data_IF_384484456216
#
_entry.id   IF_384484456216
#
_cell.length_a   1.000
_cell.length_b   1.000
_cell.length_c   1.000
_cell.angle_alpha   90.00
_cell.angle_beta   90.00
_cell.angle_gamma   90.00
#
_symmetry.space_group_name_H-M   'P 1'
#
loop_
_entity.id
_entity.type
_entity.pdbx_description
1 polymer ?
#
# COMPACT_ATOMS: atom_id res chain seq x y z
N UNK A 1 11.98 37.43 -0.47
CA UNK A 1 10.97 36.26 -0.23
C UNK A 1 10.88 35.67 -1.47
N UNK A 2 11.92 34.76 -1.90
CA UNK A 2 11.83 33.47 -3.16
C UNK A 2 10.85 32.68 -2.80
N UNK A 3 9.51 32.73 -3.71
CA UNK A 3 8.47 31.66 -3.38
C UNK A 3 8.95 30.95 -4.32
N UNK A 4 9.63 29.88 -3.54
CA UNK A 4 10.61 28.41 -4.61
C UNK A 4 8.53 27.73 -4.74
N UNK A 5 8.28 28.03 -6.35
CA UNK A 5 7.49 27.32 -6.84
C UNK A 5 7.99 25.90 -6.91
N UNK A 6 6.97 24.92 -6.61
CA UNK A 6 7.46 23.56 -6.69
C UNK A 6 7.39 22.84 -8.01
N UNK A 7 8.35 22.58 -8.60
CA UNK A 7 8.75 21.59 -9.71
C UNK A 7 7.23 21.21 -10.40
N UNK A 8 7.13 21.40 -11.74
CA UNK A 8 5.88 20.85 -12.08
C UNK A 8 5.93 19.69 -11.96
N UNK A 9 6.79 18.65 -12.14
CA UNK A 9 7.21 17.44 -11.75
C UNK A 9 6.52 16.73 -10.50
N UNK A 10 7.53 17.97 -9.48
CA UNK A 10 6.56 17.33 -8.39
C UNK A 10 5.11 17.77 -7.56
N UNK A 11 4.85 18.96 -8.34
CA UNK A 11 3.00 18.96 -8.54
C UNK A 11 2.43 17.91 -8.82
N UNK A 12 2.67 17.11 -10.30
CA UNK A 12 2.31 16.04 -10.71
C UNK A 12 2.20 15.04 -10.28
N UNK A 13 3.07 14.55 -9.52
CA UNK A 13 3.76 13.74 -8.63
C UNK A 13 2.54 13.41 -7.24
N UNK A 14 2.47 14.37 -6.84
CA UNK A 14 1.48 15.09 -5.61
C UNK A 14 -0.01 14.36 -5.49
N UNK A 15 -0.40 15.02 -7.05
CA UNK A 15 -1.83 15.07 -7.79
C UNK A 15 -1.97 13.40 -8.00
N UNK A 16 -0.97 12.56 -8.45
CA UNK A 16 -0.96 11.52 -8.65
C UNK A 16 -0.66 10.24 -7.57
N UNK A 17 -0.50 11.06 -6.37
CA UNK A 17 -0.49 10.11 -5.06
C UNK A 17 -1.40 10.26 -4.70
N UNK A 18 -2.75 11.35 -4.19
CA UNK A 18 -4.01 11.50 -4.11
C UNK A 18 -4.92 10.67 -4.88
N UNK A 19 -4.55 10.59 -6.19
CA UNK A 19 -5.61 9.85 -7.09
C UNK A 19 -5.50 8.25 -6.73
N UNK A 20 -4.20 7.65 -6.54
CA UNK A 20 -3.13 6.28 -6.19
C UNK A 20 -3.98 6.22 -4.80
N UNK A 21 -3.64 6.71 -4.17
CA UNK A 21 -3.70 6.07 -2.75
C UNK A 21 -5.51 5.91 -2.40
N UNK A 22 -6.35 6.76 -2.96
CA UNK A 22 -7.38 6.28 -2.50
C UNK A 22 -7.63 4.95 -2.92
N UNK A 23 -7.35 4.95 -4.96
CA UNK A 23 -7.69 3.26 -5.02
C UNK A 23 -7.17 2.49 -4.61
N UNK A 24 -5.83 2.88 -3.95
CA UNK A 24 -4.83 1.68 -3.47
C UNK A 24 -5.68 1.04 -2.22
N UNK A 25 -6.38 1.94 -1.51
CA UNK A 25 -6.73 1.83 -0.20
C UNK A 25 -8.05 1.11 -0.21
N UNK A 26 -9.08 1.11 -1.34
CA UNK A 26 -10.08 0.63 -1.97
C UNK A 26 -9.75 -0.50 -2.14
N UNK A 27 -8.87 -1.39 -2.94
CA UNK A 27 -8.17 -2.67 -3.22
C UNK A 27 -8.33 -3.10 -2.24
N UNK A 28 -6.82 -2.76 -1.19
CA UNK A 28 -6.31 -3.52 0.24
C UNK A 28 -7.54 -3.69 0.44
N UNK A 29 -8.89 -3.10 0.70
CA UNK A 29 -9.62 -3.08 2.00
C UNK A 29 -10.74 -4.32 1.64
N UNK A 30 -11.12 -4.17 -0.13
CA UNK A 30 -11.68 -5.32 -0.57
C UNK A 30 -11.44 -6.36 -0.24
N UNK A 31 -9.48 -6.68 -0.07
CA UNK A 31 -9.02 -7.76 -0.32
C UNK A 31 -8.73 -8.33 0.67
N UNK A 32 -8.68 -7.45 1.94
CA UNK A 32 -8.67 -8.09 3.40
C UNK A 32 -10.09 -8.19 3.93
N UNK A 33 -11.45 -7.98 3.39
CA UNK A 33 -12.26 -8.25 3.51
C UNK A 33 -12.74 -9.59 2.67
N UNK A 34 -12.03 -9.77 2.15
CA UNK A 34 -12.33 -11.45 1.15
C UNK A 34 -11.65 -12.24 2.28
N UNK A 35 -10.36 -11.69 2.72
CA UNK A 35 -9.37 -12.81 3.67
C UNK A 35 -10.19 -13.15 4.82
N UNK A 36 -10.99 -11.84 5.52
CA UNK A 36 -11.63 -12.25 6.56
C UNK A 36 -12.67 -12.93 6.89
N UNK A 37 -13.01 -13.10 5.46
CA UNK A 37 -14.67 -13.86 5.35
C UNK A 37 -14.08 -15.05 4.95
N UNK A 38 -12.87 -15.43 4.88
CA UNK A 38 -11.84 -17.04 4.18
C UNK A 38 -11.80 -17.72 5.44
N UNK A 39 -11.24 -16.83 6.70
CA UNK A 39 -11.68 -17.23 7.67
C UNK A 39 -11.64 -17.76 8.88
N UNK A 40 -11.49 -18.35 10.25
CA UNK A 40 -12.41 -18.54 11.13
C UNK A 40 -12.42 -16.84 11.83
N UNK A 41 -13.72 -16.39 12.73
CA UNK A 41 -14.18 -15.44 12.86
C UNK A 41 -12.78 -15.09 14.18
N UNK A 42 -12.24 -13.78 13.70
CA UNK A 42 -10.72 -13.23 14.72
C UNK A 42 -11.74 -12.59 15.64
N UNK A 43 -11.43 -12.77 16.79
CA UNK A 43 -11.54 -12.20 18.34
C UNK A 43 -11.32 -10.81 18.21
N UNK A 44 -12.30 -9.73 18.93
CA UNK A 44 -11.71 -8.46 18.88
C UNK A 44 -11.04 -7.94 20.03
N UNK A 45 -10.35 -8.78 21.25
CA UNK A 45 -9.39 -8.48 22.13
C UNK A 45 -8.25 -9.44 21.79
N UNK A 46 -7.21 -8.95 22.18
CA UNK A 46 -5.83 -8.91 22.14
C UNK A 46 -5.51 -10.48 22.44
N UNK A 47 -6.07 -11.06 23.63
CA UNK A 47 -5.58 -12.29 24.33
C UNK A 47 -6.93 -13.54 23.17
N UNK A 48 -7.41 -13.10 22.79
CA UNK A 48 -8.42 -13.62 21.96
C UNK A 48 -8.08 -13.66 20.89
N UNK A 49 -7.15 -12.79 20.26
CA UNK A 49 -6.64 -12.68 18.93
C UNK A 49 -4.83 -13.80 18.91
N UNK A 50 -4.53 -13.83 20.11
CA UNK A 50 -3.32 -14.69 20.35
C UNK A 50 -3.59 -16.15 20.26
N UNK A 51 -4.83 -16.57 21.01
CA UNK A 51 -5.00 -17.66 21.14
C UNK A 51 -5.68 -18.37 19.31
N UNK A 52 -6.59 -17.45 18.78
CA UNK A 52 -6.94 -17.70 17.49
C UNK A 52 -5.80 -17.89 16.18
N UNK A 53 -5.00 -17.35 16.77
CA UNK A 53 -3.41 -17.15 15.79
C UNK A 53 -2.90 -18.51 16.00
N UNK A 54 -3.21 -19.27 17.26
CA UNK A 54 -2.51 -20.03 17.60
C UNK A 54 -3.21 -21.78 17.14
N UNK A 55 -4.38 -20.99 16.20
CA UNK A 55 -5.26 -22.33 16.59
C UNK A 55 -5.25 -22.67 14.83
N UNK A 56 -4.59 -21.64 13.89
CA UNK A 56 -5.10 -22.19 12.45
C UNK A 56 -3.99 -22.87 12.31
N UNK A 57 -4.56 -23.56 11.18
CA UNK A 57 -3.69 -24.19 10.17
C UNK A 57 -2.45 -23.18 9.23
N UNK A 58 -1.66 -24.39 8.41
CA UNK A 58 -0.70 -23.30 7.90
C UNK A 58 -1.29 -21.99 6.82
N UNK A 59 -2.06 -23.05 6.19
CA UNK A 59 -2.41 -22.02 5.18
C UNK A 59 -3.42 -21.08 5.91
N UNK A 60 -3.99 -21.06 6.46
CA UNK A 60 -5.06 -20.19 7.13
C UNK A 60 -3.75 -19.05 8.17
N UNK A 61 -2.98 -19.40 8.70
CA UNK A 61 -2.00 -18.41 9.31
C UNK A 61 -1.57 -17.50 7.73
N UNK A 62 -0.82 -18.11 6.83
CA UNK A 62 -0.66 -17.79 6.09
C UNK A 62 -1.29 -16.28 5.41
N UNK A 63 -2.94 -16.65 6.11
CA UNK A 63 -3.93 -15.58 5.36
C UNK A 63 -4.02 -14.62 6.32
N UNK A 64 -4.11 -14.79 7.36
CA UNK A 64 -4.07 -14.29 8.30
C UNK A 64 -3.06 -13.48 8.54
N UNK A 65 -1.42 -13.53 8.45
CA UNK A 65 -0.69 -12.97 8.11
C UNK A 65 -1.40 -11.94 7.21
N UNK A 66 -1.18 -12.11 5.86
CA UNK A 66 -1.58 -11.34 4.71
C UNK A 66 -2.94 -10.37 5.31
N UNK A 67 -3.81 -10.87 5.64
CA UNK A 67 -4.75 -9.81 6.45
C UNK A 67 -4.27 -8.75 7.01
N UNK A 68 -3.30 -9.15 8.45
CA UNK A 68 -2.46 -8.09 9.42
C UNK A 68 -1.98 -7.13 8.23
N UNK A 69 -1.39 -7.80 7.46
CA UNK A 69 -0.45 -6.41 6.38
C UNK A 69 -1.52 -5.93 5.60
N UNK A 70 -2.42 -6.25 4.98
CA UNK A 70 -3.24 -5.39 4.22
C UNK A 70 -4.04 -4.35 5.14
N UNK A 71 -3.98 -4.84 6.62
CA UNK A 71 -4.95 -4.04 7.25
C UNK A 71 -4.14 -2.84 7.98
N UNK A 72 -2.76 -3.10 8.04
CA UNK A 72 -1.60 -2.23 8.60
C UNK A 72 -1.53 -1.10 7.69
N UNK A 73 -1.20 -1.52 5.80
CA UNK A 73 -1.35 -0.72 4.67
C UNK A 73 -2.13 0.25 4.43
N UNK A 74 -3.53 -0.53 4.51
CA UNK A 74 -5.02 0.45 4.53
C UNK A 74 -5.29 1.54 5.70
N UNK A 75 -4.43 1.02 7.15
CA UNK A 75 -3.90 2.03 8.11
C UNK A 75 -3.59 3.16 7.62
N UNK A 76 -2.09 2.52 6.89
CA UNK A 76 -0.88 3.56 7.21
C UNK A 76 -1.63 4.77 6.05
N UNK A 77 -2.17 4.16 4.47
CA UNK A 77 -2.73 4.94 3.90
C UNK A 77 -4.33 6.21 3.97
N UNK A 78 -4.55 5.98 5.69
CA UNK A 78 -5.52 6.27 6.18
C UNK A 78 -5.09 7.27 7.36
N UNK A 79 -3.59 7.80 7.34
CA UNK A 79 -2.88 8.33 8.48
C UNK A 79 -2.58 7.65 9.84
N UNK A 80 -2.33 6.35 9.84
CA UNK A 80 -2.27 5.90 10.64
C UNK A 80 -1.00 4.64 10.12
N UNK A 81 -0.16 5.16 11.13
CA UNK A 81 1.67 4.50 10.64
C UNK A 81 1.63 3.03 10.66
N UNK A 82 1.90 2.20 10.18
CA UNK A 82 2.05 1.11 9.33
C UNK A 82 3.88 0.95 10.05
N UNK A 83 3.98 -0.28 10.89
CA UNK A 83 5.32 -0.66 11.59
C UNK A 83 5.93 -0.97 10.10
N UNK A 84 7.50 -0.16 10.53
CA UNK A 84 8.35 -0.63 9.08
C UNK A 84 8.46 0.43 7.78
N UNK A 85 7.05 0.79 7.59
CA UNK A 85 7.21 2.19 7.02
C UNK A 85 7.14 3.15 7.29
N UNK A 86 7.73 4.10 6.56
CA UNK A 86 8.22 5.82 6.99
C UNK A 86 6.85 6.75 7.48
N UNK A 87 6.69 7.27 8.43
CA UNK A 87 5.29 7.90 8.74
C UNK A 87 5.08 8.81 7.71
N UNK A 88 6.55 9.15 6.80
CA UNK A 88 5.78 10.38 5.94
C UNK A 88 5.56 9.48 4.11
N UNK A 89 5.74 8.45 4.17
CA UNK A 89 5.30 7.85 2.95
C UNK A 89 3.85 7.95 2.57
N UNK A 90 3.50 8.51 2.13
CA UNK A 90 1.78 8.75 1.40
C UNK A 90 1.33 7.53 0.63
N UNK A 91 2.41 7.03 -0.13
CA UNK A 91 1.83 5.82 -0.88
C UNK A 91 3.12 4.86 -1.10
N UNK A 92 3.28 3.63 0.22
CA UNK A 92 4.27 3.18 0.53
C UNK A 92 4.80 1.81 -1.34
N UNK A 93 5.76 1.71 -1.70
CA UNK A 93 5.69 0.25 -2.40
C UNK A 93 5.17 -0.59 -2.18
N UNK A 94 5.18 -1.14 -1.44
CA UNK A 94 4.22 -2.44 -0.60
C UNK A 94 2.47 -1.91 -0.69
N UNK A 95 2.65 -1.07 -0.37
CA UNK A 95 0.55 -0.95 -0.93
C UNK A 95 0.96 -1.41 -2.44
N UNK A 96 1.57 -0.85 -2.94
CA UNK A 96 1.44 -0.59 -4.79
C UNK A 96 1.46 -2.06 -5.39
N UNK A 97 2.54 -3.34 -4.78
CA UNK A 97 2.74 -4.37 -4.83
C UNK A 97 1.38 -5.29 -4.62
N UNK A 98 1.04 -4.88 -3.34
CA UNK A 98 0.10 -5.63 -3.04
C UNK A 98 -1.70 -5.15 -3.67
N UNK A 99 -1.58 -4.04 -4.14
CA UNK A 99 -2.70 -3.93 -5.11
C UNK A 99 -2.61 -4.19 -6.38
N UNK A 100 -1.36 -4.57 -7.24
CA UNK A 100 -0.73 -5.24 -8.36
C UNK A 100 -1.62 -6.19 -8.66
N UNK A 101 -1.96 -6.32 -9.70
CA UNK A 101 -2.95 -7.18 -10.62
C UNK A 101 -4.64 -7.16 -9.83
N UNK A 102 -4.86 -6.04 -8.93
CA UNK A 102 -6.03 -5.94 -8.22
C UNK A 102 -7.03 -4.44 -8.93
N UNK A 103 -5.59 -3.58 -9.37
CA UNK A 103 -6.30 -2.46 -10.28
C UNK A 103 -6.71 -2.64 -11.33
N UNK A 104 -7.75 -1.28 -11.54
CA UNK A 104 -8.22 -1.34 -12.82
C UNK A 104 -6.84 -1.13 -13.66
N UNK A 105 -7.54 -0.95 -14.91
CA UNK A 105 -6.26 -0.74 -15.94
C UNK A 105 -5.86 0.91 -16.19
N UNK A 106 -6.41 1.33 -15.87
CA UNK A 106 -6.38 2.85 -15.62
C UNK A 106 -5.55 3.90 -14.29
N UNK A 107 -5.58 2.98 -13.41
CA UNK A 107 -5.22 2.86 -12.32
C UNK A 107 -3.68 2.13 -12.67
N UNK A 108 -3.32 1.13 -13.08
CA UNK A 108 -2.23 0.59 -13.58
C UNK A 108 -1.62 1.06 -14.46
N UNK A 109 -2.00 2.06 -15.23
CA UNK A 109 -1.14 3.11 -16.15
C UNK A 109 -0.96 4.34 -15.12
N UNK A 110 -1.89 4.81 -14.03
CA UNK A 110 -1.33 5.81 -13.27
C UNK A 110 -0.04 5.21 -12.30
N UNK A 111 -0.35 4.29 -11.58
CA UNK A 111 1.16 3.70 -11.13
C UNK A 111 2.44 3.67 -11.73
N UNK A 112 2.47 2.63 -13.33
CA UNK A 112 3.35 3.49 -14.12
C UNK A 112 3.85 4.58 -14.72
N UNK A 113 2.73 5.29 -14.66
CA UNK A 113 3.41 6.69 -14.43
C UNK A 113 4.04 7.16 -12.94
N UNK A 114 3.59 6.69 -12.08
CA UNK A 114 3.97 7.27 -10.83
C UNK A 114 5.48 6.67 -10.61
N UNK A 115 5.58 5.38 -11.03
CA UNK A 115 7.04 4.72 -11.12
C UNK A 115 7.96 5.33 -11.69
N UNK A 116 8.00 6.43 -13.16
CA UNK A 116 8.46 6.51 -13.78
C UNK A 116 8.87 8.13 -13.09
N UNK A 117 8.11 8.27 -12.85
CA UNK A 117 8.38 10.24 -11.86
C UNK A 117 9.15 9.73 -11.01
N UNK A 118 9.63 8.98 -10.16
CA UNK A 118 9.96 8.17 -9.16
C UNK A 118 11.06 7.87 -9.50
N UNK A 119 11.28 7.42 -10.13
CA UNK A 119 12.93 6.54 -10.58
C UNK A 119 13.93 7.84 -11.19
N UNK A 120 13.43 8.74 -11.98
CA UNK A 120 14.08 9.79 -12.30
C UNK A 120 14.74 9.97 -13.42
N UNK A 121 15.30 10.36 -14.81
CA UNK A 121 16.25 10.39 -15.43
C UNK A 121 17.15 9.50 -14.73
N UNK A 122 16.73 8.06 -15.54
CA UNK A 122 17.95 7.33 -15.65
C UNK A 122 19.06 7.88 -16.38
N UNK A 123 20.31 8.55 -15.73
CA UNK A 123 21.52 9.54 -16.28
C UNK A 123 22.35 7.88 -16.40
N UNK A 124 21.80 7.31 -17.76
CA UNK A 124 22.66 6.69 -18.20
C UNK A 124 24.45 7.12 -18.22
N UNK A 125 25.11 7.59 -17.35
CA UNK A 125 26.42 7.24 -17.22
C UNK A 125 27.26 6.68 -17.70
N UNK A 126 28.15 6.55 -18.71
CA UNK A 126 29.36 5.91 -18.73
C UNK A 126 29.04 5.12 -20.13
N UNK A 127 29.80 4.61 -21.48
CA UNK A 127 31.17 5.92 -21.70
C UNK A 127 31.85 5.23 -22.42
N UNK A 128 31.86 6.02 -23.97
CA UNK A 128 32.98 5.67 -24.72
C UNK A 128 33.02 4.63 -25.53
#
# INVERSE_FOLDING_TARGET
MTVTMPDVRERDRRDLVVQLRDEVRVVLAKRAEALQAALPPRPGDAHGRYAWLRSLDEPQARRAELLNRLEALCGHLSGRPALGIRADDALPAAALEEADGFLSESAARLVAAYRRIAEGPSVVSGAK
#
